data_IF_034667847972
#
_entry.id   IF_034667847972
#
_cell.length_a   1.000
_cell.length_b   1.000
_cell.length_c   1.000
_cell.angle_alpha   90.00
_cell.angle_beta   90.00
_cell.angle_gamma   90.00
#
_symmetry.space_group_name_H-M   'P 1'
#
loop_
_entity.id
_entity.type
_entity.pdbx_description
1 polymer ?
#
# COMPACT_ATOMS: atom_id res chain seq x y z
N UNK A 1 14.73 7.56 25.21
CA UNK A 1 13.86 6.76 24.83
C UNK A 1 14.53 5.50 24.38
N UNK A 2 14.29 4.13 25.21
CA UNK A 2 14.63 2.95 24.54
C UNK A 2 13.94 1.87 24.26
N UNK A 3 13.63 1.11 23.38
CA UNK A 3 12.86 -0.14 23.05
C UNK A 3 13.19 -1.34 24.03
N UNK A 4 11.76 -1.25 25.40
CA UNK A 4 11.80 -2.63 26.40
C UNK A 4 11.34 -3.75 26.50
N UNK A 5 9.81 -3.58 25.59
CA UNK A 5 8.95 -5.25 25.33
C UNK A 5 9.08 -4.31 23.90
N UNK A 6 8.62 -5.42 23.12
CA UNK A 6 7.83 -6.12 22.31
C UNK A 6 7.06 -7.07 21.86
N UNK A 7 5.47 -6.75 21.84
CA UNK A 7 4.68 -8.40 21.72
C UNK A 7 3.65 -8.10 20.07
N UNK A 8 3.86 -9.32 20.13
CA UNK A 8 3.27 -9.90 18.61
C UNK A 8 1.79 -10.31 18.61
N UNK A 9 0.76 -9.87 18.17
CA UNK A 9 -0.34 -10.42 17.60
C UNK A 9 -0.69 -10.55 16.40
N UNK A 10 -1.58 -11.91 16.07
CA UNK A 10 -2.04 -12.08 14.68
C UNK A 10 -3.74 -12.18 14.54
N UNK A 11 -4.23 -11.74 13.67
CA UNK A 11 -5.95 -11.41 13.98
C UNK A 11 -6.12 -11.66 12.19
N UNK A 12 -7.29 -12.52 12.01
CA UNK A 12 -7.68 -12.42 10.85
C UNK A 12 -8.75 -11.10 10.54
N UNK A 13 -8.36 -11.07 9.18
CA UNK A 13 -9.31 -10.14 8.35
C UNK A 13 -9.90 -11.06 6.96
N UNK A 14 -11.01 -11.44 7.41
CA UNK A 14 -11.87 -12.20 6.22
C UNK A 14 -12.39 -10.85 5.46
N UNK A 15 -12.07 -11.05 4.02
CA UNK A 15 -12.81 -10.62 2.69
C UNK A 15 -14.00 -10.02 2.53
N UNK A 16 -14.84 -9.17 2.74
CA UNK A 16 -16.25 -9.32 2.58
C UNK A 16 -16.81 -9.38 1.61
N UNK A 17 -18.35 -9.60 1.01
CA UNK A 17 -18.92 -9.51 -0.22
C UNK A 17 -18.18 -10.31 -1.53
N UNK A 18 -17.57 -11.45 -0.55
CA UNK A 18 -16.77 -12.53 -1.89
C UNK A 18 -15.18 -12.05 -2.09
N UNK A 19 -14.40 -13.47 -2.85
CA UNK A 19 -13.30 -12.95 -2.22
C UNK A 19 -12.66 -11.87 -3.70
N UNK A 20 -11.95 -11.65 -3.27
CA UNK A 20 -10.90 -10.33 -4.16
C UNK A 20 -10.02 -11.37 -4.99
N UNK A 21 -10.59 -10.72 -6.45
CA UNK A 21 -10.13 -11.84 -7.49
C UNK A 21 -9.05 -11.23 -8.30
N UNK A 22 -7.58 -11.63 -8.56
CA UNK A 22 -6.58 -11.04 -8.90
C UNK A 22 -6.44 -11.93 -9.93
N UNK A 23 -5.10 -11.70 -11.27
CA UNK A 23 -5.21 -12.23 -12.22
C UNK A 23 -4.55 -13.67 -12.05
N UNK A 24 -3.91 -13.94 -10.55
CA UNK A 24 -3.29 -15.27 -9.82
C UNK A 24 -3.54 -15.43 -8.59
N UNK A 25 -4.36 -14.55 -8.14
CA UNK A 25 -5.14 -15.39 -6.77
C UNK A 25 -6.75 -15.16 -6.21
N UNK A 26 -6.58 -15.78 -5.62
CA UNK A 26 -8.35 -15.59 -4.90
C UNK A 26 -8.34 -15.47 -3.67
N UNK A 27 -8.54 -14.32 -2.97
CA UNK A 27 -8.22 -13.63 -1.54
C UNK A 27 -9.46 -14.09 -0.91
N UNK A 28 -9.70 -14.67 0.09
CA UNK A 28 -10.83 -15.05 0.95
C UNK A 28 -10.51 -14.51 2.26
N UNK A 29 -9.61 -14.28 2.30
CA UNK A 29 -9.34 -14.04 3.96
C UNK A 29 -7.80 -13.54 3.99
N UNK A 30 -7.08 -12.68 4.99
CA UNK A 30 -6.02 -12.24 5.53
C UNK A 30 -5.09 -12.62 6.59
N UNK A 31 -4.47 -12.97 6.78
CA UNK A 31 -3.71 -13.01 8.80
C UNK A 31 -2.95 -11.51 8.66
N UNK A 32 -3.07 -10.74 9.07
CA UNK A 32 -2.44 -9.44 9.96
C UNK A 32 -1.52 -9.77 11.02
N UNK A 33 -0.36 -9.36 11.15
CA UNK A 33 0.55 -9.33 12.41
C UNK A 33 0.38 -7.96 13.18
N UNK A 34 -0.04 -7.47 14.12
CA UNK A 34 0.38 -6.23 14.96
C UNK A 34 1.70 -6.30 15.85
N UNK A 35 2.01 -5.02 15.57
CA UNK A 35 3.36 -5.31 16.54
C UNK A 35 3.08 -4.13 17.41
N UNK A 36 3.30 -4.18 18.83
CA UNK A 36 3.21 -3.59 20.16
C UNK A 36 4.43 -3.23 20.58
N UNK A 37 5.30 -1.46 20.35
CA UNK A 37 6.21 -1.66 21.11
C UNK A 37 6.48 -0.70 22.50
N UNK A 38 6.71 -1.16 23.23
CA UNK A 38 7.11 -0.76 24.39
C UNK A 38 7.84 0.17 24.96
N UNK A 39 8.17 1.11 25.17
CA UNK A 39 9.48 1.90 25.17
C UNK A 39 9.75 1.89 27.14
N UNK A 40 11.01 2.28 27.54
CA UNK A 40 11.31 2.22 28.81
C UNK A 40 10.65 3.12 29.67
N UNK A 41 10.25 4.60 28.93
CA UNK A 41 9.04 5.65 29.73
C UNK A 41 7.94 5.37 29.76
N UNK A 42 7.66 4.09 30.02
CA UNK A 42 6.19 3.51 29.40
C UNK A 42 5.01 4.04 28.51
N UNK A 43 5.63 4.25 27.40
CA UNK A 43 4.79 4.90 26.47
C UNK A 43 5.20 3.74 25.17
N UNK A 44 3.89 3.40 24.31
CA UNK A 44 3.89 2.30 23.88
C UNK A 44 3.13 2.94 22.24
N UNK A 45 3.52 2.46 21.17
CA UNK A 45 3.26 2.68 19.72
C UNK A 45 3.29 1.16 19.21
N UNK A 46 1.61 1.34 18.32
CA UNK A 46 1.03 -0.08 17.39
C UNK A 46 1.84 0.35 16.08
N UNK A 47 1.63 -1.05 15.34
CA UNK A 47 2.45 -0.85 13.99
C UNK A 47 1.58 -2.48 13.25
N UNK A 48 1.50 -2.83 11.65
CA UNK A 48 0.28 -4.02 11.55
C UNK A 48 1.51 -3.80 10.05
N UNK A 49 1.56 -4.93 9.78
CA UNK A 49 1.71 -5.82 8.37
C UNK A 49 0.80 -6.52 8.01
N UNK A 50 0.61 -6.84 6.63
CA UNK A 50 -0.41 -7.32 6.21
C UNK A 50 -0.31 -8.21 4.75
N UNK A 51 0.34 -9.29 4.54
CA UNK A 51 1.07 -9.36 2.99
C UNK A 51 -0.40 -10.20 2.26
N UNK A 52 -0.42 -10.09 1.47
CA UNK A 52 -1.30 -10.81 0.48
C UNK A 52 -1.45 -12.30 0.69
N UNK A 53 -0.20 -12.78 0.41
CA UNK A 53 0.56 -13.87 0.00
C UNK A 53 1.49 -13.83 -0.66
N UNK A 54 2.19 -15.75 -0.93
CA UNK A 54 3.20 -15.41 -1.88
C UNK A 54 2.97 -15.31 -3.17
N UNK A 55 1.59 -15.47 -3.69
CA UNK A 55 1.51 -15.48 -4.92
C UNK A 55 1.38 -14.37 -5.65
N UNK A 56 1.55 -13.58 -4.84
CA UNK A 56 1.53 -11.82 -4.98
C UNK A 56 2.82 -10.99 -4.60
N UNK A 57 3.85 -11.41 -3.33
CA UNK A 57 4.92 -11.24 -3.39
C UNK A 57 5.74 -12.36 -2.54
N UNK A 58 7.21 -11.98 -2.46
CA UNK A 58 7.98 -12.69 -1.23
C UNK A 58 7.22 -12.57 0.16
N UNK A 59 6.24 -12.17 0.22
CA UNK A 59 5.98 -11.87 2.03
C UNK A 59 4.83 -12.51 2.25
N UNK A 60 4.70 -13.40 3.21
CA UNK A 60 3.39 -13.96 3.66
C UNK A 60 3.20 -14.18 5.32
N UNK A 61 1.85 -14.41 5.62
CA UNK A 61 1.93 -13.96 7.35
C UNK A 61 2.82 -14.93 8.66
N UNK A 62 3.16 -16.26 7.87
CA UNK A 62 3.92 -17.00 8.58
C UNK A 62 5.15 -16.47 8.54
N UNK A 63 5.73 -15.95 7.04
CA UNK A 63 7.02 -15.35 7.49
C UNK A 63 7.34 -13.57 8.24
N UNK A 64 6.32 -13.41 7.92
CA UNK A 64 5.97 -12.07 8.57
C UNK A 64 6.69 -11.92 10.07
N UNK A 65 5.60 -13.23 10.64
CA UNK A 65 5.42 -13.51 12.03
C UNK A 65 7.34 -14.41 12.68
N UNK A 66 7.49 -14.46 11.65
CA UNK A 66 8.60 -15.76 11.60
C UNK A 66 10.14 -14.47 11.78
N UNK A 67 10.18 -13.94 10.79
CA UNK A 67 11.07 -12.44 10.33
C UNK A 67 10.78 -11.37 11.92
N UNK A 68 9.73 -11.42 12.15
CA UNK A 68 9.58 -10.57 13.56
C UNK A 68 10.06 -10.94 14.87
N UNK A 69 9.91 -12.58 14.93
CA UNK A 69 10.53 -12.95 16.34
C UNK A 69 11.85 -13.39 15.90
N UNK A 70 12.88 -13.01 14.99
CA UNK A 70 13.87 -13.14 14.52
C UNK A 70 14.59 -11.75 15.03
N UNK A 71 13.77 -10.58 14.71
CA UNK A 71 14.18 -9.44 14.72
C UNK A 71 13.98 -9.04 16.07
N UNK A 72 13.08 -9.15 16.78
CA UNK A 72 12.64 -8.82 17.89
C UNK A 72 13.44 -8.71 19.31
N UNK A 73 14.34 -9.55 19.55
CA UNK A 73 15.18 -9.89 20.29
C UNK A 73 16.19 -9.30 20.58
N UNK A 74 16.98 -8.46 19.25
CA UNK A 74 18.07 -8.57 19.21
C UNK A 74 17.98 -6.56 19.33
N UNK A 75 16.39 -6.25 19.15
CA UNK A 75 15.96 -4.67 18.93
C UNK A 75 15.59 -4.08 20.44
N UNK A 76 15.85 -4.97 21.54
CA UNK A 76 15.54 -4.47 22.89
C UNK A 76 16.75 -3.38 23.42
N UNK A 77 16.46 -2.60 23.91
CA UNK A 77 17.76 -1.65 24.46
C UNK A 77 18.02 -1.13 23.21
N UNK A 78 17.61 -0.92 21.85
CA UNK A 78 18.06 0.25 20.92
C UNK A 78 17.32 1.13 21.27
N UNK A 79 17.99 2.17 20.69
CA UNK A 79 17.32 3.79 20.65
C UNK A 79 16.00 3.71 19.82
N UNK A 80 14.98 4.27 20.84
CA UNK A 80 13.77 4.56 19.85
C UNK A 80 13.59 5.57 18.90
N UNK A 81 14.61 5.48 17.55
CA UNK A 81 14.64 6.33 16.75
C UNK A 81 14.76 5.93 15.36
N UNK A 82 14.34 6.32 14.12
CA UNK A 82 14.51 5.32 13.02
C UNK A 82 15.68 4.73 12.28
N UNK A 83 16.87 6.16 12.47
CA UNK A 83 17.82 5.61 11.71
C UNK A 83 18.47 4.22 12.36
N UNK A 84 18.72 4.37 13.81
CA UNK A 84 19.59 3.54 14.94
C UNK A 84 18.48 1.49 14.78
N UNK A 85 17.22 2.32 14.92
CA UNK A 85 16.36 1.02 14.26
C UNK A 85 16.08 0.41 13.10
N UNK A 86 16.56 0.92 12.08
CA UNK A 86 16.63 0.62 11.06
C UNK A 86 17.82 -0.03 10.50
N UNK A 87 18.92 0.34 11.32
CA UNK A 87 20.48 0.33 10.70
C UNK A 87 20.44 -1.59 11.39
N UNK A 88 19.61 -1.49 12.96
CA UNK A 88 19.94 -2.37 13.80
C UNK A 88 19.40 -3.73 13.31
N UNK A 89 17.67 -2.99 12.72
CA UNK A 89 17.44 -4.32 12.01
C UNK A 89 17.58 -5.00 10.69
N UNK A 90 18.65 -4.26 10.15
CA UNK A 90 19.03 -4.44 8.65
C UNK A 90 20.54 -5.68 9.28
N UNK A 91 20.91 -5.04 10.46
CA UNK A 91 22.20 -6.15 10.96
C UNK A 91 21.86 -7.79 11.33
N UNK A 92 20.54 -7.70 11.51
CA UNK A 92 20.11 -8.64 12.45
C UNK A 92 19.44 -9.55 11.04
N UNK A 93 18.59 -9.14 10.36
CA UNK A 93 17.92 -9.45 9.35
C UNK A 93 17.83 -9.17 7.97
N UNK A 94 18.71 -9.74 6.92
CA UNK A 94 18.39 -9.16 5.67
C UNK A 94 17.21 -9.23 5.01
N UNK A 95 17.00 -8.14 4.34
CA UNK A 95 15.30 -8.04 3.04
C UNK A 95 14.15 -8.24 4.64
N UNK A 96 13.16 -8.81 4.33
CA UNK A 96 11.79 -9.10 5.22
C UNK A 96 10.96 -7.59 5.67
N UNK A 97 11.37 -6.50 4.33
CA UNK A 97 11.25 -5.12 4.38
C UNK A 97 9.77 -4.93 4.80
N UNK A 98 8.33 -5.80 4.95
CA UNK A 98 6.89 -5.45 5.19
C UNK A 98 7.13 -6.11 6.54
N UNK A 99 8.14 -7.09 7.17
CA UNK A 99 8.26 -7.48 8.54
C UNK A 99 8.24 -6.02 9.39
N UNK A 100 9.93 -5.91 8.67
CA UNK A 100 10.48 -4.22 9.75
C UNK A 100 9.35 -3.37 9.53
N UNK A 101 8.44 -3.00 8.36
CA UNK A 101 7.40 -1.94 7.99
C UNK A 101 6.47 -1.94 9.90
N UNK A 102 6.38 -3.09 9.85
CA UNK A 102 5.35 -3.41 11.31
C UNK A 102 6.07 -2.32 12.28
N UNK A 103 7.70 -2.71 12.61
CA UNK A 103 8.17 -2.13 13.34
C UNK A 103 8.11 -0.71 13.23
N UNK A 104 8.61 -0.31 12.28
CA UNK A 104 8.91 1.01 11.58
C UNK A 104 7.66 2.28 12.21
N UNK A 105 6.47 1.05 11.71
CA UNK A 105 5.01 2.05 11.78
C UNK A 105 5.10 2.43 13.44
N UNK A 106 5.07 0.96 13.91
CA UNK A 106 4.88 1.02 15.72
C UNK A 106 5.76 2.31 16.21
N UNK A 107 7.14 2.22 16.09
CA UNK A 107 8.08 3.33 16.34
C UNK A 107 7.84 5.05 15.83
N UNK A 108 7.05 5.32 14.95
CA UNK A 108 6.39 6.47 14.43
C UNK A 108 5.01 6.99 14.94
N UNK A 109 4.55 5.46 15.57
CA UNK A 109 3.19 5.75 16.65
C UNK A 109 3.78 6.29 17.80
N UNK A 110 4.85 5.46 18.45
CA UNK A 110 5.62 5.55 20.01
C UNK A 110 5.98 7.11 19.59
N UNK A 111 7.16 7.48 18.29
CA UNK A 111 7.50 9.12 18.35
C UNK A 111 6.18 9.79 18.49
N UNK A 112 5.56 9.51 17.80
CA UNK A 112 4.47 10.83 17.79
C UNK A 112 3.44 11.41 18.99
N UNK A 113 3.39 10.20 20.01
CA UNK A 113 3.04 9.90 21.20
C UNK A 113 3.78 10.51 22.42
N UNK A 114 5.17 10.44 21.97
CA UNK A 114 6.25 10.99 22.42
C UNK A 114 6.43 12.44 22.89
N UNK A 115 6.11 12.74 21.29
CA UNK A 115 6.53 14.49 21.28
C UNK A 115 4.92 15.16 21.10
N UNK A 116 4.23 14.19 21.26
CA UNK A 116 2.88 15.02 21.14
C UNK A 116 2.67 15.46 20.11
N UNK A 117 2.60 14.66 18.64
CA UNK A 117 2.29 15.50 17.34
C UNK A 117 1.60 14.17 16.75
N UNK A 118 1.19 14.56 15.83
CA UNK A 118 0.61 13.40 14.33
C UNK A 118 1.86 12.52 13.61
N UNK A 119 1.79 11.64 13.41
CA UNK A 119 2.80 10.73 12.44
C UNK A 119 2.88 12.02 11.15
N UNK A 120 2.14 12.28 10.73
CA UNK A 120 2.30 13.31 9.61
C UNK A 120 3.25 14.90 10.18
N UNK A 121 3.35 14.94 10.84
CA UNK A 121 3.93 15.96 11.22
C UNK A 121 5.29 15.24 11.50
N UNK A 122 5.78 14.34 11.83
CA UNK A 122 6.67 13.77 12.11
C UNK A 122 7.39 13.28 11.02
N UNK A 123 6.79 13.24 9.34
CA UNK A 123 6.93 13.07 8.11
C UNK A 123 6.93 14.70 7.48
N UNK A 124 7.34 15.46 8.08
CA UNK A 124 7.67 16.81 7.88
C UNK A 124 5.81 17.82 7.37
N UNK A 125 5.09 17.25 7.71
CA UNK A 125 3.53 18.10 8.16
C UNK A 125 2.85 17.96 6.80
N UNK A 126 1.57 17.69 6.90
CA UNK A 126 0.60 17.56 6.17
C UNK A 126 0.07 18.74 5.34
N UNK A 127 0.14 18.21 3.72
CA UNK A 127 -0.03 19.13 2.99
C UNK A 127 -1.91 19.18 2.43
N UNK A 128 -2.06 18.38 2.91
CA UNK A 128 -3.87 17.85 2.34
C UNK A 128 -4.26 17.24 3.47
N UNK A 129 -5.86 17.45 4.15
CA UNK A 129 -6.69 16.75 5.46
C UNK A 129 -7.88 15.83 4.38
N UNK A 130 -7.64 16.00 3.01
CA UNK A 130 -8.40 14.89 2.63
C UNK A 130 -7.90 14.58 1.72
N UNK A 131 -7.80 12.85 1.88
CA UNK A 131 -6.75 12.64 0.30
C UNK A 131 -7.96 11.89 -0.93
N UNK A 132 -7.17 11.80 -1.70
CA UNK A 132 -8.20 10.73 -3.03
C UNK A 132 -7.65 9.70 -2.44
N UNK A 133 -8.69 8.98 -2.49
CA UNK A 133 -8.48 7.31 -2.48
C UNK A 133 -8.94 6.76 -4.00
N UNK A 134 -8.59 5.19 -3.89
CA UNK A 134 -9.14 4.78 -5.22
C UNK A 134 -9.81 3.49 -5.02
N UNK A 135 -10.90 2.96 -5.92
CA UNK A 135 -11.40 1.55 -5.90
C UNK A 135 -10.37 0.88 -6.78
N UNK A 136 -10.58 -0.16 -6.39
CA UNK A 136 -9.90 -1.22 -6.89
C UNK A 136 -10.53 -2.59 -7.62
N UNK A 137 -11.33 -2.47 -8.90
CA UNK A 137 -12.12 -3.07 -9.33
C UNK A 137 -11.52 -4.40 -9.95
N UNK A 138 -12.27 -5.53 -9.46
CA UNK A 138 -11.53 -6.86 -9.56
C UNK A 138 -11.59 -7.41 -10.72
N UNK A 139 -11.42 -8.64 -11.55
CA UNK A 139 -11.49 -9.12 -12.49
C UNK A 139 -13.16 -9.79 -12.43
N UNK A 140 -13.75 -9.64 -13.48
CA UNK A 140 -14.75 -10.30 -13.71
C UNK A 140 -15.71 -10.24 -15.11
N UNK A 141 -16.76 -10.54 -15.21
CA UNK A 141 -17.21 -10.53 -17.00
C UNK A 141 -17.11 -8.72 -16.79
N UNK A 142 -17.29 -8.69 -18.53
CA UNK A 142 -17.24 -6.77 -18.73
C UNK A 142 -18.35 -6.19 -18.59
N UNK A 143 -19.23 -6.99 -18.09
CA UNK A 143 -20.81 -6.12 -18.13
C UNK A 143 -21.05 -5.84 -16.36
N UNK A 144 -20.59 -6.78 -15.89
CA UNK A 144 -20.78 -6.85 -14.20
C UNK A 144 -19.02 -6.13 -14.00
N UNK A 145 -18.04 -5.64 -14.36
CA UNK A 145 -17.10 -4.96 -13.96
C UNK A 145 -17.47 -3.18 -14.23
N UNK A 146 -18.13 -3.37 -15.47
CA UNK A 146 -19.07 -1.85 -15.78
C UNK A 146 -20.10 -1.42 -14.69
N UNK A 147 -20.78 -2.68 -14.01
CA UNK A 147 -21.62 -2.06 -13.14
C UNK A 147 -21.41 -1.51 -11.89
N UNK A 148 -20.01 -2.37 -11.17
CA UNK A 148 -19.16 -1.79 -10.17
C UNK A 148 -18.48 -0.66 -10.60
N UNK A 149 -17.84 -0.25 -11.52
CA UNK A 149 -17.64 0.82 -12.14
C UNK A 149 -18.28 1.97 -11.92
N UNK A 150 -19.94 1.80 -12.75
CA UNK A 150 -20.70 2.63 -12.06
C UNK A 150 -21.09 3.27 -11.09
N UNK A 151 -21.18 2.32 -10.03
CA UNK A 151 -21.29 2.42 -8.58
C UNK A 151 -20.84 2.62 -8.11
N UNK A 152 -18.90 2.75 -8.29
CA UNK A 152 -17.93 3.72 -7.53
C UNK A 152 -17.87 5.47 -8.34
N UNK A 153 -18.45 5.40 -9.25
CA UNK A 153 -18.04 6.19 -9.94
C UNK A 153 -19.42 7.44 -8.88
N UNK A 154 -20.31 6.71 -8.79
CA UNK A 154 -21.84 7.17 -8.04
C UNK A 154 -21.29 7.27 -6.51
N UNK A 155 -20.90 6.82 -5.84
CA UNK A 155 -20.20 7.05 -4.67
C UNK A 155 -18.90 8.17 -4.38
N UNK A 156 -18.53 8.46 -5.88
CA UNK A 156 -17.34 9.74 -5.50
C UNK A 156 -15.69 9.80 -5.79
N UNK A 157 -15.31 8.07 -5.95
CA UNK A 157 -14.30 7.96 -6.12
C UNK A 157 -13.94 8.61 -7.07
N UNK A 158 -12.24 9.13 -7.20
CA UNK A 158 -11.92 10.03 -7.90
C UNK A 158 -10.90 9.40 -8.97
N UNK A 159 -10.06 7.77 -8.32
CA UNK A 159 -9.73 7.89 -9.20
C UNK A 159 -10.50 5.95 -9.11
N UNK A 160 -10.29 4.86 -10.37
CA UNK A 160 -10.41 3.66 -10.65
C UNK A 160 -9.85 2.87 -11.18
N UNK A 161 -9.11 1.99 -10.14
CA UNK A 161 -8.06 1.12 -10.72
C UNK A 161 -8.36 -0.08 -11.04
N UNK A 162 -8.42 -0.76 -12.66
CA UNK A 162 -9.23 -1.69 -13.12
C UNK A 162 -8.03 -3.08 -13.35
N UNK A 163 -8.39 -4.51 -12.35
CA UNK A 163 -7.70 -5.63 -12.70
C UNK A 163 -7.67 -6.14 -13.67
N UNK A 164 -6.70 -6.57 -14.79
CA UNK A 164 -6.57 -7.32 -16.02
C UNK A 164 -5.52 -8.20 -15.66
N UNK A 165 -5.57 -9.13 -16.81
CA UNK A 165 -4.97 -10.15 -17.00
C UNK A 165 -5.36 -12.36 -16.42
N UNK A 166 -4.71 -13.00 -17.12
CA UNK A 166 -5.04 -14.14 -16.22
C UNK A 166 -6.27 -14.62 -17.35
N UNK A 167 -6.31 -13.87 -17.84
CA UNK A 167 -7.70 -14.30 -18.88
C UNK A 167 -7.24 -14.10 -20.47
N UNK A 168 -8.19 -14.44 -21.41
CA UNK A 168 -8.12 -13.39 -22.96
C UNK A 168 -8.07 -12.11 -23.07
N UNK A 169 -6.80 -11.89 -23.80
CA UNK A 169 -6.68 -10.08 -23.85
C UNK A 169 -8.05 -9.55 -24.57
N UNK A 170 -8.74 -10.07 -25.22
CA UNK A 170 -10.23 -8.92 -25.96
C UNK A 170 -11.16 -9.01 -24.42
N UNK A 171 -11.28 -9.49 -23.39
CA UNK A 171 -12.20 -9.63 -22.83
C UNK A 171 -11.59 -8.38 -21.45
N UNK A 172 -10.14 -8.43 -21.50
CA UNK A 172 -9.59 -7.15 -20.80
C UNK A 172 -9.68 -5.89 -21.69
N UNK A 173 -9.71 -5.82 -23.08
CA UNK A 173 -10.18 -4.65 -24.08
C UNK A 173 -11.15 -4.18 -23.83
N UNK A 174 -12.40 -5.67 -23.95
CA UNK A 174 -13.84 -5.16 -23.70
C UNK A 174 -14.46 -4.53 -22.25
N UNK A 175 -13.76 -5.06 -20.96
CA UNK A 175 -13.68 -4.06 -19.76
C UNK A 175 -13.28 -3.19 -19.79
N UNK A 176 -11.99 -2.84 -20.47
CA UNK A 176 -11.27 -1.14 -20.33
C UNK A 176 -12.61 -0.39 -21.20
N UNK A 177 -13.10 -0.74 -21.95
CA UNK A 177 -13.71 -0.32 -23.00
C UNK A 177 -15.23 0.24 -22.64
N UNK A 178 -15.71 -0.55 -21.79
CA UNK A 178 -16.87 -0.57 -21.19
C UNK A 178 -16.75 0.59 -19.85
N UNK A 179 -15.70 0.10 -18.95
CA UNK A 179 -15.20 0.84 -17.82
C UNK A 179 -15.34 2.34 -18.24
N UNK A 180 -14.58 2.59 -19.42
CA UNK A 180 -14.69 3.96 -19.93
C UNK A 180 -15.74 4.65 -20.37
N UNK A 181 -16.80 3.84 -21.26
CA UNK A 181 -17.73 4.34 -21.03
C UNK A 181 -18.63 5.01 -20.24
N UNK A 182 -18.50 4.26 -18.88
CA UNK A 182 -19.64 4.75 -17.73
C UNK A 182 -18.59 5.69 -17.07
N UNK A 183 -17.51 6.29 -17.51
CA UNK A 183 -16.70 7.68 -16.58
C UNK A 183 -16.08 8.94 -17.42
N UNK A 184 -16.00 8.18 -18.88
CA UNK A 184 -15.84 9.21 -19.77
C UNK A 184 -16.52 10.62 -19.25
N UNK A 185 -15.40 11.69 -19.46
CA UNK A 185 -16.26 13.26 -18.63
C UNK A 185 -16.83 13.26 -17.55
N UNK A 186 -16.76 12.07 -16.70
CA UNK A 186 -16.83 12.51 -15.02
C UNK A 186 -15.39 12.90 -14.37
N UNK A 187 -14.70 12.90 -14.70
CA UNK A 187 -13.60 13.82 -14.54
C UNK A 187 -12.70 12.57 -13.58
N UNK A 188 -13.03 11.40 -13.53
CA UNK A 188 -12.49 10.10 -12.62
C UNK A 188 -11.17 9.79 -13.65
N UNK A 189 -10.16 9.72 -13.07
CA UNK A 189 -9.12 8.41 -13.95
C UNK A 189 -9.16 7.12 -13.95
N UNK A 190 -8.68 6.78 -14.80
CA UNK A 190 -8.57 5.20 -14.84
C UNK A 190 -6.91 4.41 -14.72
N UNK A 191 -6.46 3.48 -13.83
CA UNK A 191 -5.38 3.05 -14.08
C UNK A 191 -5.95 1.55 -14.27
N UNK A 192 -4.99 0.88 -15.10
CA UNK A 192 -5.43 -0.50 -15.29
C UNK A 192 -3.85 -1.66 -15.17
N UNK A 193 -4.24 -2.70 -13.99
CA UNK A 193 -3.38 -3.13 -13.20
C UNK A 193 -3.28 -4.57 -13.38
N UNK A 194 -2.57 -5.06 -14.76
CA UNK A 194 -2.12 -6.41 -14.88
C UNK A 194 -1.92 -7.07 -13.79
N UNK A 195 -0.93 -6.60 -12.40
CA UNK A 195 -0.09 -7.46 -11.46
C UNK A 195 0.83 -8.57 -11.89
N UNK A 196 1.24 -7.95 -12.93
CA UNK A 196 2.82 -8.84 -13.86
C UNK A 196 2.15 -9.91 -14.69
N UNK A 197 1.01 -10.01 -15.24
CA UNK A 197 0.53 -11.61 -15.77
C UNK A 197 0.73 -10.96 -16.55
N UNK A 198 0.78 -10.25 -17.45
CA UNK A 198 1.05 -9.77 -19.16
C UNK A 198 2.19 -10.46 -19.87
N UNK A 199 2.40 -10.89 -20.71
CA UNK A 199 3.33 -11.03 -21.75
C UNK A 199 3.46 -9.96 -22.00
N UNK A 200 5.06 -9.23 -22.93
CA UNK A 200 5.43 -8.25 -23.24
C UNK A 200 4.24 -7.94 -24.62
N UNK A 201 4.39 -8.95 -25.38
CA UNK A 201 3.30 -8.72 -26.68
C UNK A 201 1.88 -8.61 -26.19
N UNK A 202 1.45 -8.99 -24.96
CA UNK A 202 0.47 -8.66 -24.44
C UNK A 202 -0.04 -7.20 -23.95
N UNK A 203 0.70 -7.07 -23.54
CA UNK A 203 1.00 -5.90 -22.99
C UNK A 203 1.06 -4.36 -23.94
N UNK A 204 2.08 -4.61 -24.79
CA UNK A 204 1.41 -3.84 -26.26
C UNK A 204 0.44 -4.32 -26.96
N UNK A 205 -0.10 -4.95 -27.35
CA UNK A 205 -1.24 -5.58 -28.03
C UNK A 205 -2.32 -4.62 -27.22
N UNK A 206 -2.59 -4.74 -26.01
CA UNK A 206 -3.19 -4.06 -25.42
C UNK A 206 -3.36 -2.55 -25.27
N UNK A 207 -2.30 -2.42 -24.88
CA UNK A 207 -2.13 -0.47 -25.10
C UNK A 207 -2.23 -0.02 -26.43
N UNK A 208 -1.95 -1.03 -27.79
CA UNK A 208 -2.47 -0.03 -28.55
C UNK A 208 -4.10 -0.16 -28.95
N UNK A 209 -4.48 -1.50 -28.84
CA UNK A 209 -6.11 -1.40 -29.18
C UNK A 209 -6.81 -0.45 -27.92
N UNK A 210 -6.59 -0.10 -26.66
CA UNK A 210 -7.25 0.82 -25.96
C UNK A 210 -6.33 2.39 -26.16
N UNK A 211 -5.66 2.54 -27.33
CA UNK A 211 -4.68 3.87 -27.24
C UNK A 211 -5.75 4.72 -27.39
N UNK A 212 -7.23 4.63 -27.53
CA UNK A 212 -7.88 5.81 -27.46
C UNK A 212 -8.02 6.20 -25.83
N UNK A 213 -7.94 5.16 -25.21
CA UNK A 213 -8.53 5.67 -23.92
C UNK A 213 -7.59 6.02 -22.70
N UNK A 214 -7.38 7.17 -22.56
CA UNK A 214 -6.48 7.70 -21.27
C UNK A 214 -6.37 6.57 -20.06
N UNK A 215 -5.26 6.02 -19.78
CA UNK A 215 -5.21 5.31 -18.48
C UNK A 215 -4.13 5.14 -18.27
N UNK A 216 -3.41 4.84 -16.91
CA UNK A 216 -2.23 4.60 -16.29
C UNK A 216 -2.41 3.13 -16.44
N UNK A 217 -1.10 2.32 -16.92
CA UNK A 217 -0.99 1.02 -17.18
C UNK A 217 0.29 0.59 -16.26
N UNK A 218 -0.27 0.18 -14.93
CA UNK A 218 0.10 -0.52 -13.74
C UNK A 218 0.91 -2.03 -13.78
N UNK A 219 2.15 -2.13 -13.73
CA UNK A 219 3.00 -3.24 -13.57
C UNK A 219 2.60 -4.21 -14.35
N UNK A 220 2.14 -4.46 -16.14
CA UNK A 220 1.64 -5.29 -16.87
C UNK A 220 2.78 -6.22 -16.90
N UNK A 221 3.93 -6.19 -16.88
CA UNK A 221 5.13 -7.16 -16.93
C UNK A 221 5.79 -8.08 -15.56
N UNK A 222 6.40 -8.91 -15.60
CA UNK A 222 6.93 -9.35 -14.56
C UNK A 222 8.04 -9.08 -14.14
N UNK A 223 8.81 -8.61 -14.64
CA UNK A 223 10.08 -8.13 -14.57
C UNK A 223 10.35 -6.51 -15.12
N UNK A 224 11.54 -5.83 -14.49
CA UNK A 224 12.39 -4.64 -14.63
C UNK A 224 12.68 -4.70 -16.16
N UNK A 225 13.27 -5.73 -16.96
CA UNK A 225 13.81 -5.73 -18.04
C UNK A 225 13.01 -6.05 -19.05
N UNK A 226 11.49 -6.51 -18.52
CA UNK A 226 10.37 -6.62 -19.42
C UNK A 226 9.64 -5.52 -19.92
N UNK A 227 9.62 -4.35 -18.78
CA UNK A 227 9.01 -3.31 -18.53
C UNK A 227 9.98 -2.27 -19.58
N UNK A 228 10.93 -2.18 -19.07
CA UNK A 228 12.25 -1.79 -19.91
C UNK A 228 11.73 -2.07 -21.53
N UNK A 229 11.83 -3.01 -22.09
CA UNK A 229 11.46 -3.50 -23.36
C UNK A 229 10.28 -3.18 -24.21
N UNK A 230 9.79 -2.77 -23.24
CA UNK A 230 7.96 -2.36 -23.79
C UNK A 230 7.82 -1.11 -23.43
N UNK A 231 8.60 -0.02 -23.25
CA UNK A 231 8.41 0.86 -22.21
C UNK A 231 8.21 2.19 -23.75
N UNK A 232 8.70 1.58 -24.65
CA UNK A 232 8.85 2.79 -25.65
C UNK A 232 7.88 2.13 -27.33
N UNK A 233 7.23 1.24 -26.75
CA UNK A 233 5.76 0.75 -27.42
C UNK A 233 4.73 0.38 -26.97
N UNK A 234 4.50 0.93 -25.85
CA UNK A 234 2.82 1.18 -25.43
C UNK A 234 2.94 2.89 -25.34
N UNK A 235 1.01 2.84 -25.70
CA UNK A 235 0.95 4.60 -25.48
C UNK A 235 0.36 5.22 -24.21
N UNK A 236 0.72 4.60 -23.12
CA UNK A 236 -0.19 4.44 -21.72
C UNK A 236 1.25 5.02 -21.08
N UNK A 237 0.65 5.78 -20.20
CA UNK A 237 1.50 6.16 -18.92
C UNK A 237 1.84 4.53 -18.43
N UNK A 238 3.85 4.59 -18.00
CA UNK A 238 3.74 3.26 -16.94
C UNK A 238 4.25 3.55 -15.63
N UNK A 239 3.12 2.74 -14.29
CA UNK A 239 3.82 2.74 -13.22
C UNK A 239 4.32 1.48 -12.99
N UNK A 240 5.42 1.23 -12.00
CA UNK A 240 5.53 0.26 -11.58
C UNK A 240 5.08 -0.19 -10.33
N UNK A 241 4.67 -1.41 -9.84
CA UNK A 241 4.73 -1.71 -8.55
C UNK A 241 5.65 -3.28 -7.83
N UNK A 242 4.88 -3.91 -8.45
CA UNK A 242 5.68 -5.11 -7.73
C UNK A 242 7.47 -5.15 -8.44
N UNK A 243 7.54 -4.59 -9.29
CA UNK A 243 9.02 -4.69 -9.57
C UNK A 243 10.09 -3.73 -9.01
N UNK A 244 9.36 -2.33 -8.23
CA UNK A 244 9.66 -1.70 -7.38
C UNK A 244 10.43 -2.29 -5.91
N UNK A 245 11.22 -2.84 -5.84
CA UNK A 245 11.37 -3.50 -4.52
C UNK A 245 12.01 -3.05 -3.64
N UNK A 246 12.95 -1.55 -3.78
CA UNK A 246 13.58 -0.87 -2.84
C UNK A 246 13.69 0.70 -3.81
N UNK A 247 14.24 1.24 -2.50
CA UNK A 247 15.24 2.71 -2.88
C UNK A 247 15.62 3.03 -4.33
N UNK A 248 16.98 2.19 -4.29
CA UNK A 248 17.85 2.01 -5.87
C UNK A 248 17.01 1.87 -7.17
N UNK A 249 15.49 0.72 -6.71
CA UNK A 249 14.86 0.34 -8.03
C UNK A 249 14.02 2.04 -8.12
N UNK A 250 13.77 2.50 -7.41
CA UNK A 250 12.67 3.62 -7.86
C UNK A 250 14.06 4.78 -8.21
N UNK A 251 15.01 4.57 -7.84
CA UNK A 251 16.04 5.32 -8.08
C UNK A 251 16.40 5.14 -9.88
N UNK A 252 16.81 4.22 -9.89
CA UNK A 252 16.71 3.71 -11.13
C UNK A 252 15.91 3.67 -12.34
N UNK A 253 14.73 3.38 -11.67
CA UNK A 253 13.66 3.86 -12.87
C UNK A 253 13.33 5.26 -13.13
N UNK A 254 13.41 5.88 -12.35
CA UNK A 254 13.07 8.16 -12.12
C UNK A 254 14.74 8.02 -12.75
N UNK A 255 15.51 7.62 -12.61
CA UNK A 255 16.50 8.23 -13.51
C UNK A 255 16.93 7.78 -15.08
N UNK A 256 16.38 6.72 -15.40
CA UNK A 256 16.13 6.43 -16.78
C UNK A 256 14.83 6.38 -17.79
N UNK A 257 13.63 6.86 -16.78
CA UNK A 257 12.69 7.48 -17.62
C UNK A 257 11.99 6.14 -17.82
N UNK A 258 12.08 5.13 -16.73
CA UNK A 258 11.37 4.25 -17.13
C UNK A 258 10.36 4.16 -17.15
N UNK A 259 9.41 5.42 -16.06
CA UNK A 259 8.72 5.38 -15.44
C UNK A 259 7.65 6.82 -15.64
N UNK A 260 6.44 6.91 -15.44
CA UNK A 260 5.51 8.55 -15.37
C UNK A 260 5.26 8.26 -14.17
N UNK A 261 5.18 7.03 -13.18
CA UNK A 261 4.91 7.26 -11.44
C UNK A 261 5.26 5.79 -11.02
N UNK A 262 4.44 5.90 -9.65
CA UNK A 262 4.54 4.41 -9.15
C UNK A 262 3.58 4.52 -8.20
N UNK A 263 3.02 3.00 -8.29
CA UNK A 263 2.22 2.20 -7.55
C UNK A 263 2.90 2.04 -6.36
N UNK A 264 2.95 2.42 -4.71
CA UNK A 264 3.61 2.28 -3.78
C UNK A 264 3.39 1.63 -2.58
N UNK A 265 3.64 0.93 -1.96
CA UNK A 265 3.23 0.46 -0.33
C UNK A 265 4.45 0.57 0.17
N UNK A 266 4.06 0.84 1.37
CA UNK A 266 4.74 1.02 2.61
C UNK A 266 5.18 0.13 3.35
N UNK A 267 4.57 -1.47 3.03
CA UNK A 267 5.27 -2.39 3.47
C UNK A 267 7.00 -2.95 2.53
N UNK A 268 6.45 -2.38 1.47
CA UNK A 268 7.04 -2.68 0.68
C UNK A 268 8.85 -2.19 0.59
N UNK A 269 8.64 -0.88 0.97
CA UNK A 269 10.06 -0.15 1.31
C UNK A 269 9.87 -0.65 2.66
N UNK A 270 9.47 -1.29 3.62
CA UNK A 270 10.47 -1.35 4.97
C UNK A 270 9.70 -0.55 6.39
N UNK A 271 8.51 0.42 5.61
CA UNK A 271 7.62 1.10 6.77
C UNK A 271 8.22 2.98 6.28
N UNK A 272 7.48 3.77 7.07
CA UNK A 272 7.30 5.49 7.37
C UNK A 272 8.74 5.60 6.81
N UNK A 273 9.56 5.27 7.72
CA UNK A 273 11.07 6.02 7.31
C UNK A 273 11.59 5.87 5.92
N UNK A 274 11.61 4.43 5.28
CA UNK A 274 12.13 4.36 3.91
C UNK A 274 11.33 5.59 2.73
N UNK A 275 10.25 5.12 3.54
CA UNK A 275 8.79 5.68 2.32
C UNK A 275 9.08 7.30 2.45
N UNK A 276 9.11 8.07 3.63
CA UNK A 276 10.07 9.33 3.09
C UNK A 276 10.85 9.78 2.36
N UNK A 277 12.03 9.17 2.02
CA UNK A 277 13.11 8.97 1.32
C UNK A 277 12.68 8.88 0.13
N UNK A 278 11.29 7.80 -0.46
CA UNK A 278 10.89 7.35 -1.47
C UNK A 278 9.99 8.72 -2.03
N UNK A 279 9.07 9.04 -1.09
CA UNK A 279 8.41 10.68 -1.54
C UNK A 279 9.19 11.65 -1.70
N UNK A 280 10.23 11.80 -1.43
CA UNK A 280 11.15 12.61 -1.27
C UNK A 280 11.97 12.78 -2.95
N UNK A 281 12.14 11.77 -3.30
CA UNK A 281 12.75 11.47 -4.68
C UNK A 281 11.60 11.82 -5.64
N UNK A 282 10.29 10.94 -5.07
CA UNK A 282 9.13 11.22 -6.25
C UNK A 282 8.90 12.90 -6.08
N UNK A 283 9.03 13.51 -5.62
CA UNK A 283 8.90 15.15 -5.11
C UNK A 283 10.04 15.94 -5.80
N UNK A 284 11.06 15.46 -5.84
CA UNK A 284 11.91 15.54 -6.52
C UNK A 284 11.86 15.73 -7.85
N UNK A 285 11.63 14.64 -8.98
CA UNK A 285 11.36 14.03 -9.92
C UNK A 285 10.30 14.41 -10.37
N UNK A 286 9.25 15.10 -10.09
CA UNK A 286 7.94 15.41 -10.46
C UNK A 286 6.94 14.52 -10.74
N UNK A 287 7.44 13.11 -10.01
CA UNK A 287 6.89 11.76 -10.81
C UNK A 287 5.67 11.75 -9.53
N UNK A 288 4.66 11.45 -10.12
CA UNK A 288 3.20 11.01 -9.20
C UNK A 288 3.01 9.31 -8.63
N UNK A 289 2.52 9.32 -7.53
CA UNK A 289 2.31 8.07 -6.82
C UNK A 289 0.90 7.55 -5.89
N UNK A 290 1.12 6.46 -5.57
CA UNK A 290 0.43 6.50 -4.63
C UNK A 290 0.86 6.01 -3.38
N UNK A 291 0.05 6.10 -2.08
CA UNK A 291 0.37 5.81 -0.55
C UNK A 291 0.00 4.80 -0.49
N UNK A 292 0.25 3.53 -0.82
CA UNK A 292 -0.64 2.60 -0.50
C UNK A 292 0.17 1.23 0.71
N UNK A 293 -0.91 0.40 0.82
CA UNK A 293 -0.41 -1.02 1.20
C UNK A 293 -1.32 -2.28 0.72
N UNK A 294 -0.46 -3.28 0.57
CA UNK A 294 -1.23 -4.46 0.12
C UNK A 294 -2.72 -4.48 0.37
N UNK A 295 -2.55 -4.73 1.84
CA UNK A 295 -3.85 -5.05 2.67
C UNK A 295 -3.48 -4.68 4.22
N UNK A 296 -4.36 -5.12 5.24
CA UNK A 296 -4.64 -4.63 6.04
C UNK A 296 -5.63 -3.31 7.03
N UNK A 297 -5.74 -3.40 8.45
CA UNK A 297 -6.74 -3.15 9.06
C UNK A 297 -6.34 -1.06 9.65
N UNK A 298 -6.75 -0.90 10.55
CA UNK A 298 -6.81 0.28 10.82
C UNK A 298 -4.97 1.28 11.17
N UNK A 299 -4.10 0.42 11.72
CA UNK A 299 -2.73 0.98 11.69
C UNK A 299 -1.74 1.01 10.71
N UNK A 300 -1.93 0.18 9.17
CA UNK A 300 -1.45 0.12 7.95
C UNK A 300 -2.28 1.49 7.45
N UNK A 301 -3.25 1.17 7.19
CA UNK A 301 -4.75 2.32 6.99
C UNK A 301 -4.24 3.73 7.07
N UNK A 302 -4.08 3.97 8.52
CA UNK A 302 -3.64 5.32 9.27
C UNK A 302 -2.00 5.54 8.46
N UNK A 303 -1.07 4.48 8.99
CA UNK A 303 -0.01 5.22 7.98
C UNK A 303 -0.05 5.63 6.59
N UNK A 304 -0.63 4.55 5.77
CA UNK A 304 -0.63 4.90 4.25
C UNK A 304 -1.84 6.55 4.41
N UNK A 305 -2.23 6.71 5.03
CA UNK A 305 -3.11 7.98 5.30
C UNK A 305 -2.05 9.34 5.54
N UNK A 306 -1.54 8.61 6.64
CA UNK A 306 -0.15 9.82 6.93
C UNK A 306 0.81 10.25 6.38
N UNK A 307 1.84 9.42 5.83
CA UNK A 307 2.58 9.48 4.33
C UNK A 307 1.94 10.18 3.46
N UNK A 308 0.58 9.72 2.95
CA UNK A 308 -0.29 10.53 1.84
C UNK A 308 -0.29 11.79 2.02
N UNK A 309 -0.78 12.56 3.57
CA UNK A 309 -0.84 13.75 3.63
C UNK A 309 0.74 14.51 3.37
N UNK A 310 1.61 14.23 3.75
CA UNK A 310 2.55 14.82 3.12
C UNK A 310 3.57 14.83 2.02
N UNK A 311 2.49 13.92 0.82
CA UNK A 311 2.99 14.35 -0.56
C UNK A 311 2.07 15.80 -1.01
N UNK A 312 2.67 16.55 -1.89
CA UNK A 312 1.76 17.55 -2.90
C UNK A 312 0.78 16.75 -3.36
N UNK A 313 -0.23 17.99 -3.56
CA UNK A 313 -1.45 17.28 -3.87
C UNK A 313 -1.98 16.57 -5.52
N UNK A 314 -0.74 17.60 -6.40
CA UNK A 314 -0.73 17.61 -7.44
C UNK A 314 0.38 16.24 -7.62
N UNK A 315 0.82 15.50 -6.81
CA UNK A 315 1.70 14.21 -7.28
C UNK A 315 1.36 13.46 -6.49
N UNK A 316 0.07 13.61 -5.65
CA UNK A 316 -0.70 11.71 -5.14
C UNK A 316 -1.37 11.41 -6.22
N UNK A 317 -1.76 10.90 -6.07
CA UNK A 317 -2.33 9.94 -7.55
C UNK A 317 -3.26 9.09 -6.36
N UNK A 318 -3.09 8.99 -5.29
CA UNK A 318 -4.39 8.11 -4.04
C UNK A 318 -3.68 7.55 -2.94
N UNK A 319 -4.22 7.33 -1.88
CA UNK A 319 -4.25 6.31 -1.06
C UNK A 319 -5.05 5.21 -0.99
N UNK A 320 -4.97 4.07 -1.47
CA UNK A 320 -5.57 3.11 -1.29
C UNK A 320 -5.33 2.55 0.28
N UNK A 321 -6.93 2.10 0.42
CA UNK A 321 -7.11 1.23 1.73
C UNK A 321 -7.72 0.49 1.80
N UNK A 322 -7.57 -1.43 2.62
CA UNK A 322 -8.26 -2.30 2.72
C UNK A 322 -9.89 -2.12 3.04
N UNK A 323 -10.24 -0.77 3.95
CA UNK A 323 -11.69 -0.42 4.74
C UNK A 323 -12.70 -1.18 3.76
N UNK A 324 -12.66 -0.89 2.65
CA UNK A 324 -14.21 -1.48 1.29
C UNK A 324 -14.30 -2.37 1.51
N UNK A 325 -13.27 -3.44 1.78
CA UNK A 325 -12.85 -5.11 1.79
C UNK A 325 -12.97 -5.85 2.59
N UNK A 326 -12.76 -5.45 4.09
CA UNK A 326 -12.60 -6.16 5.08
C UNK A 326 -12.71 -5.57 6.31
N UNK A 327 -13.62 -6.26 7.83
CA UNK A 327 -14.12 -6.15 8.91
C UNK A 327 -12.95 -5.73 9.38
N UNK A 328 -11.90 -4.32 9.27
CA UNK A 328 -10.63 -4.70 9.80
C UNK A 328 -10.43 -3.53 10.56
N UNK A 329 -11.76 -2.98 11.50
CA UNK A 329 -11.59 -1.70 12.14
C UNK A 329 -11.09 -2.36 13.56
N UNK A 330 -10.11 -1.75 14.19
CA UNK A 330 -9.58 -2.10 15.46
C UNK A 330 -9.54 -1.27 16.14
N UNK A 331 -10.15 0.26 15.80
CA UNK A 331 -10.59 1.10 16.97
C UNK A 331 -11.75 1.88 16.09
N UNK A 332 -13.04 1.43 16.83
CA UNK A 332 -14.33 1.17 16.91
C UNK A 332 -14.72 3.33 16.51
N UNK A 333 -13.87 3.86 16.95
CA UNK A 333 -14.19 5.76 16.83
C UNK A 333 -13.52 6.45 15.61
N UNK A 334 -12.29 5.96 15.86
CA UNK A 334 -11.16 6.93 14.53
C UNK A 334 -10.53 5.58 13.33
N UNK A 335 -11.11 4.61 13.46
CA UNK A 335 -10.82 4.08 12.32
C UNK A 335 -10.84 4.73 10.89
N UNK A 336 -9.94 4.13 9.91
CA UNK A 336 -9.43 4.91 9.24
C UNK A 336 -11.04 4.06 7.94
N UNK A 337 -11.31 5.40 6.97
CA UNK A 337 -12.64 4.94 6.72
C UNK A 337 -12.78 5.50 5.02
N UNK A 338 -13.17 5.43 4.16
CA UNK A 338 -13.23 5.63 2.15
C UNK A 338 -14.51 6.42 2.72
N UNK A 339 -14.52 8.25 2.56
CA UNK A 339 -15.89 8.75 2.58
C UNK A 339 -15.85 9.65 1.23
N UNK A 340 -17.20 9.05 0.51
CA UNK A 340 -17.07 9.72 -0.99
C UNK A 340 -15.71 9.81 -1.75
N UNK A 341 -15.18 8.48 -1.62
CA UNK A 341 -13.69 8.30 -2.79
C UNK A 341 -12.60 9.01 -2.05
N UNK A 342 -12.45 9.39 -0.66
CA UNK A 342 -11.41 9.53 -0.36
C UNK A 342 -11.49 9.24 1.08
N UNK A 343 -10.06 9.42 2.16
CA UNK A 343 -9.73 9.63 3.07
C UNK A 343 -8.66 10.94 3.69
N UNK A 344 -9.16 10.47 5.49
CA UNK A 344 -8.31 11.32 5.81
C UNK A 344 -7.29 10.37 7.15
N UNK A 345 -5.97 11.45 7.40
CA UNK A 345 -5.50 10.84 8.36
C UNK A 345 -6.42 10.98 9.27
N UNK A 346 -6.25 10.20 10.64
CA UNK A 346 -6.88 9.95 12.13
C UNK A 346 -5.87 11.27 12.72
N UNK A 347 -6.99 11.90 13.31
CA UNK A 347 -6.55 13.10 14.45
C UNK A 347 -5.96 12.58 15.60
N UNK A 348 -5.22 13.52 16.20
CA UNK A 348 -4.57 13.17 18.00
C UNK A 348 -3.02 12.91 17.47
N UNK A 349 -2.04 12.69 18.45
CA UNK A 349 -0.86 12.16 18.53
C UNK A 349 -0.34 11.12 17.97
N UNK A 350 0.56 10.46 17.59
CA UNK A 350 0.72 9.17 16.63
C UNK A 350 0.30 9.20 15.58
N UNK A 351 -0.27 7.74 15.52
CA UNK A 351 -1.37 6.95 14.51
C UNK A 351 -2.75 7.91 14.94
N UNK A 352 -3.00 8.20 15.87
CA UNK A 352 -4.01 8.83 16.26
C UNK A 352 -5.17 7.66 16.08
N UNK A 353 -4.76 6.16 15.94
CA UNK A 353 -5.44 4.59 15.84
C UNK A 353 -5.37 4.64 17.54
N UNK A 354 -6.10 4.30 18.39
CA UNK A 354 -5.99 3.13 19.56
C UNK A 354 -6.62 1.95 19.84
N UNK A 355 -6.43 0.65 18.80
CA UNK A 355 -6.91 -0.58 18.94
C UNK A 355 -7.20 -0.77 20.31
N UNK A 356 -8.54 -1.23 20.25
CA UNK A 356 -9.02 -2.36 21.40
C UNK A 356 -8.20 -3.58 21.63
N UNK A 357 -7.42 -3.56 22.33
CA UNK A 357 -6.26 -4.76 22.43
C UNK A 357 -7.47 -5.89 22.74
N UNK A 358 -7.69 -5.84 23.65
CA UNK A 358 -8.59 -7.11 24.01
C UNK A 358 -8.99 -8.17 22.98
N UNK A 359 -9.48 -7.33 21.55
CA UNK A 359 -9.17 -7.93 20.35
C UNK A 359 -8.92 -9.25 19.90
N UNK A 360 -7.35 -8.66 20.02
CA UNK A 360 -6.53 -9.68 19.59
C UNK A 360 -6.13 -10.50 20.84
N UNK A 361 -6.49 -10.72 21.92
CA UNK A 361 -6.36 -11.91 22.72
C UNK A 361 -4.73 -11.55 23.23
N UNK A 362 -4.50 -12.57 23.77
CA UNK A 362 -2.76 -12.84 24.30
C UNK A 362 -1.85 -12.71 23.09
N UNK A 363 -0.84 -12.05 23.14
CA UNK A 363 0.41 -12.35 22.81
C UNK A 363 0.59 -13.03 22.21
N UNK A 364 0.77 -13.65 21.00
CA UNK A 364 1.18 -15.01 20.55
C UNK A 364 3.12 -15.36 20.66
N UNK A 365 3.68 -13.53 21.01
CA UNK A 365 5.00 -13.85 20.84
C UNK A 365 5.50 -12.38 21.59
N UNK A 366 6.07 -12.29 23.23
CA UNK A 366 6.63 -11.57 23.96
C UNK A 366 8.03 -11.64 23.84
N UNK A 367 8.67 -10.15 23.87
CA UNK A 367 10.30 -9.85 24.09
C UNK A 367 10.73 -8.93 24.48
#
# INVERSE_FOLDING_TARGET
MKIKQIHLYQYELPVLNGPYRMARADVYSLTTTLVKLVADNGLYGWGETCPVGPTYSESHASGALAALSEIAPGIIGTAALPVPLHDRMDSLLNGHTYAKAAIDIALHDLLGKHYGVSVSDLLGGALAERLPSYYAVTIGVPDEVARVAAEKRDEGYPRLQLKVGGRAIEEDVESISKVWEIIRGSGIRLAVDANRSLTTRDAIRLSHECAHIPFIMEQPCNTFEDLQAIRGLIKHALYIDESCLNLNTAITAAGTGLVDGFGMKVTRLGGLHPFRAFRDLCVARNLPTTCDDAWGGDLIAAACAHIGATVPPALLDGVWIAAPRIDGHFDSKNGVRVDGGHVRPPQGVGLGIEPEEAMFGDPIASF
#
